data_IF_904520551595
#
_entry.id   IF_904520551595
#
_cell.length_a   1.000
_cell.length_b   1.000
_cell.length_c   1.000
_cell.angle_alpha   90.00
_cell.angle_beta   90.00
_cell.angle_gamma   90.00
#
_symmetry.space_group_name_H-M   'P 1'
#
loop_
_entity.id
_entity.type
_entity.pdbx_description
1 polymer ?
#
# COMPACT_ATOMS: atom_id res chain seq x y z
N UNK A 1 -7.69 -7.29 14.04
CA UNK A 1 -8.82 -6.58 13.33
C UNK A 1 -8.57 -5.80 11.94
N UNK A 2 -9.32 -6.01 10.97
CA UNK A 2 -8.59 -5.90 9.66
C UNK A 2 -9.31 -4.81 9.34
N UNK A 3 -8.58 -4.19 8.20
CA UNK A 3 -9.32 -2.38 8.00
C UNK A 3 -8.82 -2.58 6.13
N UNK A 4 -9.24 -1.61 5.33
CA UNK A 4 -9.28 -1.62 4.25
C UNK A 4 -8.43 -0.67 4.12
N UNK A 5 -7.15 -0.42 3.44
CA UNK A 5 -6.54 0.57 3.07
C UNK A 5 -6.04 1.24 1.54
N UNK A 6 -6.15 2.41 1.86
CA UNK A 6 -5.80 3.00 0.20
C UNK A 6 -5.04 4.27 1.04
N UNK A 7 -3.83 4.13 0.14
CA UNK A 7 -2.63 5.12 0.54
C UNK A 7 -1.47 5.73 -0.56
N UNK A 8 -1.02 6.65 -0.76
CA UNK A 8 -0.54 7.18 -1.52
C UNK A 8 1.27 7.51 -0.98
N UNK A 9 1.49 6.41 -1.87
CA UNK A 9 3.62 6.24 -2.17
C UNK A 9 3.72 6.62 -3.58
N UNK A 10 4.82 7.84 -3.65
CA UNK A 10 5.13 8.92 -4.38
C UNK A 10 3.84 9.28 -5.29
N UNK A 11 3.53 8.78 -6.40
CA UNK A 11 2.30 9.10 -7.49
C UNK A 11 0.85 8.29 -7.43
N UNK A 12 1.93 7.08 -7.11
CA UNK A 12 0.94 5.84 -6.73
C UNK A 12 -0.11 5.73 -5.80
N UNK A 13 -0.88 5.14 -5.68
CA UNK A 13 -2.46 4.71 -4.92
C UNK A 13 -2.00 3.47 -4.86
N UNK A 14 -1.82 2.87 -3.46
CA UNK A 14 -1.58 1.71 -3.30
C UNK A 14 -2.92 1.46 -2.35
N UNK A 15 -3.36 0.22 -2.43
CA UNK A 15 -4.42 -0.58 -1.84
C UNK A 15 -4.63 -1.75 -1.70
N UNK A 16 -4.68 -1.88 -0.36
CA UNK A 16 -4.61 -3.43 0.51
C UNK A 16 -5.51 -3.35 2.10
N UNK A 17 -4.68 -4.32 2.62
CA UNK A 17 -5.63 -4.11 4.21
C UNK A 17 -4.44 -3.85 5.25
N UNK A 18 -5.58 -3.40 6.48
CA UNK A 18 -3.87 -3.68 7.62
C UNK A 18 -5.12 -4.39 8.82
N UNK A 19 -3.83 -5.21 9.05
CA UNK A 19 -4.91 -6.39 10.51
C UNK A 19 -3.54 -6.17 11.26
N UNK A 20 -3.45 -5.66 12.16
CA UNK A 20 -2.75 -6.23 13.73
C UNK A 20 -3.29 -5.46 14.71
N UNK A 21 -2.65 -5.63 16.04
CA UNK A 21 -2.84 -5.40 16.87
C UNK A 21 -1.67 -4.42 17.87
N UNK A 22 -0.71 -4.25 17.05
CA UNK A 22 0.06 -3.12 17.44
C UNK A 22 0.35 -1.87 17.42
N UNK A 23 1.40 -0.76 17.52
CA UNK A 23 1.27 0.28 16.36
C UNK A 23 2.85 0.21 16.92
N UNK A 24 2.84 1.65 15.75
CA UNK A 24 4.50 1.70 15.95
C UNK A 24 4.32 3.62 15.69
N UNK A 25 5.39 3.61 16.27
CA UNK A 25 5.79 5.17 16.78
C UNK A 25 6.86 5.66 17.00
N UNK A 26 7.02 6.70 16.52
CA UNK A 26 8.57 7.76 16.47
C UNK A 26 9.21 7.73 15.27
N UNK A 27 8.40 7.51 13.74
CA UNK A 27 8.81 7.45 12.38
C UNK A 27 8.58 9.02 12.12
N UNK A 28 9.85 9.57 11.50
CA UNK A 28 9.83 10.69 10.99
C UNK A 28 9.27 11.17 9.45
N UNK A 29 8.24 11.75 9.53
CA UNK A 29 7.49 12.04 8.65
C UNK A 29 8.43 11.77 7.21
N UNK A 30 9.66 12.48 7.09
CA UNK A 30 10.77 12.68 5.54
C UNK A 30 10.77 10.29 5.59
N UNK A 31 10.62 10.16 6.50
CA UNK A 31 11.27 8.22 6.65
C UNK A 31 9.61 7.45 6.59
N UNK A 32 8.56 8.08 6.16
CA UNK A 32 7.16 7.48 6.46
C UNK A 32 7.18 6.39 4.56
N UNK A 33 6.70 5.83 4.58
CA UNK A 33 6.16 4.86 3.66
C UNK A 33 5.51 5.57 2.23
N UNK A 34 4.52 6.02 3.21
CA UNK A 34 3.22 6.15 2.39
C UNK A 34 2.37 6.63 3.18
N UNK A 35 1.64 7.43 3.19
CA UNK A 35 0.25 8.36 2.95
C UNK A 35 -1.06 8.04 3.40
N UNK A 36 -1.82 7.32 4.29
CA UNK A 36 -2.79 6.62 4.41
C UNK A 36 -4.42 7.65 3.67
N UNK A 37 -4.99 7.72 2.44
CA UNK A 37 -6.21 8.77 2.70
C UNK A 37 -7.71 7.71 3.37
N UNK A 38 -7.49 6.30 3.37
CA UNK A 38 -8.73 5.57 4.02
C UNK A 38 -7.93 4.50 4.79
N UNK A 39 -8.28 4.35 6.05
CA UNK A 39 -7.50 3.22 6.69
C UNK A 39 -6.93 3.82 8.26
N UNK A 40 -5.62 3.34 8.44
CA UNK A 40 -5.23 3.56 9.92
C UNK A 40 -3.67 3.87 9.03
N UNK A 41 -3.09 4.83 9.78
CA UNK A 41 -1.71 4.95 9.80
C UNK A 41 -1.09 4.32 10.49
N UNK A 42 0.55 4.17 11.00
CA UNK A 42 1.15 2.95 11.84
C UNK A 42 0.75 3.25 13.31
N UNK A 43 0.03 4.55 13.66
CA UNK A 43 -0.81 4.44 15.22
C UNK A 43 -2.13 5.81 14.72
N UNK A 44 -2.59 5.87 15.86
CA UNK A 44 -4.03 6.82 15.61
C UNK A 44 -3.77 7.87 15.57
N UNK A 45 -2.88 8.52 16.11
CA UNK A 45 -2.26 9.56 15.75
C UNK A 45 -1.71 9.84 14.55
N UNK A 46 -1.40 9.58 13.60
CA UNK A 46 -0.98 9.93 12.61
C UNK A 46 -1.34 9.25 10.62
N UNK A 47 -1.72 9.61 9.91
CA UNK A 47 -2.01 8.81 8.95
C UNK A 47 -0.74 8.78 7.71
N UNK A 48 0.55 8.82 8.31
CA UNK A 48 1.66 8.14 7.67
C UNK A 48 1.63 6.80 8.12
N UNK A 49 2.22 5.68 6.92
CA UNK A 49 2.18 4.41 7.54
C UNK A 49 3.69 3.92 7.14
N UNK A 50 4.02 3.46 7.77
CA UNK A 50 5.25 2.42 7.32
C UNK A 50 6.59 3.02 7.79
N UNK A 51 7.61 2.57 7.18
CA UNK A 51 9.13 3.07 6.89
C UNK A 51 9.52 2.88 5.67
N UNK A 52 10.30 3.64 5.04
CA UNK A 52 11.11 3.68 3.79
C UNK A 52 12.52 4.47 3.77
N UNK A 53 13.69 3.58 4.02
CA UNK A 53 14.69 4.81 4.61
C UNK A 53 15.77 3.47 3.60
N UNK A 54 16.60 4.22 3.05
CA UNK A 54 17.43 3.16 2.21
C UNK A 54 16.97 2.38 1.07
N UNK A 55 17.44 0.87 1.83
CA UNK A 55 16.78 -0.27 0.67
C UNK A 55 16.06 -0.72 1.72
N UNK A 56 15.43 0.08 2.64
CA UNK A 56 14.22 -0.62 3.73
C UNK A 56 13.35 -0.10 3.57
N UNK A 57 11.84 -1.27 3.25
CA UNK A 57 10.54 -0.92 3.37
C UNK A 57 10.02 -1.85 4.15
N UNK A 58 9.49 -1.39 4.99
CA UNK A 58 8.46 -2.19 6.05
C UNK A 58 7.07 -1.54 6.21
N UNK A 59 6.43 -1.92 6.22
CA UNK A 59 4.27 -1.63 5.95
C UNK A 59 4.00 -2.73 6.84
N UNK A 60 2.18 -2.03 7.57
CA UNK A 60 1.87 -3.06 8.17
C UNK A 60 0.53 -3.23 7.08
N UNK A 61 0.96 -2.50 5.77
CA UNK A 61 -0.36 -2.97 4.92
C UNK A 61 0.20 -4.12 3.70
N UNK A 62 -1.19 -4.83 3.79
CA UNK A 62 -0.81 -6.12 2.97
C UNK A 62 -2.20 -7.09 2.29
N UNK A 63 -2.35 -7.96 1.59
CA UNK A 63 -3.67 -8.80 1.39
C UNK A 63 -3.47 -9.00 0.07
N UNK A 64 -2.60 -9.50 -0.51
CA UNK A 64 -1.18 -8.98 -0.35
C UNK A 64 -0.74 -7.47 -1.52
N UNK A 65 -0.21 -7.49 -1.01
CA UNK A 65 0.28 -6.19 -1.21
C UNK A 65 0.68 -5.98 -2.71
N UNK A 66 1.68 -6.99 -3.18
CA UNK A 66 2.47 -7.28 -4.71
C UNK A 66 1.07 -7.35 -5.52
N UNK A 67 0.32 -8.29 -5.30
CA UNK A 67 -0.18 -8.94 -6.49
C UNK A 67 -1.14 -7.56 -6.41
N UNK A 68 -1.91 -6.93 -5.27
CA UNK A 68 -3.20 -6.10 -6.32
C UNK A 68 -3.04 -5.00 -6.06
N UNK A 69 -0.88 -4.36 -6.56
CA UNK A 69 -0.86 -3.23 -6.90
C UNK A 69 0.47 -3.56 -7.79
N UNK A 70 0.34 -3.85 -9.34
CA UNK A 70 1.08 -3.93 -9.99
C UNK A 70 2.17 -2.81 -10.32
N UNK A 71 1.73 -1.33 -9.94
CA UNK A 71 2.53 -0.40 -10.38
C UNK A 71 3.70 -0.37 -8.99
N UNK A 72 3.17 -0.90 -8.05
CA UNK A 72 4.20 -0.85 -6.95
C UNK A 72 5.28 -2.12 -7.31
N UNK A 73 5.14 -2.63 -8.18
CA UNK A 73 5.33 -3.96 -8.69
C UNK A 73 6.71 -3.65 -9.13
N UNK A 74 5.94 -2.65 -10.28
CA UNK A 74 7.13 -1.92 -11.42
C UNK A 74 8.38 -1.37 -10.91
N UNK A 75 7.68 -0.83 -9.53
CA UNK A 75 8.58 0.15 -9.03
C UNK A 75 9.70 -0.52 -8.41
N UNK A 76 9.42 -1.71 -7.20
CA UNK A 76 10.52 -2.62 -6.77
C UNK A 76 11.38 -3.10 -7.81
N UNK A 77 10.59 -3.76 -9.47
CA UNK A 77 11.83 -4.36 -9.82
C UNK A 77 12.55 -3.04 -10.49
N UNK A 78 12.86 -1.91 -10.72
CA UNK A 78 13.37 -1.25 -10.99
C UNK A 78 14.16 -0.81 -10.22
N UNK A 79 13.53 -0.74 -9.10
CA UNK A 79 14.50 -0.86 -7.70
C UNK A 79 15.56 -1.68 -7.56
N UNK A 80 15.37 -2.62 -7.58
CA UNK A 80 16.44 -4.01 -7.97
C UNK A 80 17.13 -4.39 -9.29
N UNK A 81 16.64 -3.42 -10.27
CA UNK A 81 17.77 -3.77 -11.22
C UNK A 81 17.55 -4.80 -12.21
N UNK A 82 15.53 -5.48 -11.68
CA UNK A 82 16.04 -6.24 -12.26
C UNK A 82 15.78 -6.59 -13.78
N UNK A 83 16.44 -7.92 -14.69
CA UNK A 83 16.51 -8.09 -16.25
C UNK A 83 15.62 -7.86 -16.84
N UNK A 84 14.12 -8.80 -16.01
CA UNK A 84 13.06 -8.89 -16.27
C UNK A 84 11.84 -7.93 -15.54
N UNK A 85 11.34 -7.35 -16.89
CA UNK A 85 10.15 -6.51 -15.93
C UNK A 85 8.59 -6.68 -16.49
N UNK A 86 8.56 -7.64 -16.59
CA UNK A 86 7.22 -8.22 -17.17
C UNK A 86 6.37 -9.27 -15.76
N UNK A 87 5.52 -8.87 -15.63
CA UNK A 87 4.38 -9.43 -14.54
C UNK A 87 3.81 -10.54 -15.32
N UNK A 88 3.92 -11.53 -14.73
CA UNK A 88 2.82 -12.73 -14.99
C UNK A 88 1.50 -12.22 -14.66
N UNK A 89 0.35 -12.07 -15.81
CA UNK A 89 -0.68 -11.86 -15.39
C UNK A 89 -1.15 -10.40 -14.87
N UNK A 90 -0.35 -9.60 -15.22
CA UNK A 90 -0.41 -8.13 -15.21
C UNK A 90 -1.71 -7.51 -15.81
N UNK A 91 -2.00 -7.97 -16.84
CA UNK A 91 -3.24 -7.53 -17.11
C UNK A 91 -4.86 -7.99 -16.38
N UNK A 92 -4.79 -9.14 -15.87
CA UNK A 92 -5.95 -9.12 -14.98
C UNK A 92 -5.68 -9.03 -13.07
N UNK A 93 -4.09 -8.52 -12.90
CA UNK A 93 -4.36 -8.00 -11.71
C UNK A 93 -4.46 -6.21 -11.91
N UNK A 94 -4.33 -5.24 -13.11
CA UNK A 94 -4.42 -4.31 -13.43
C UNK A 94 -5.61 -3.92 -13.33
N UNK A 95 -7.06 -5.06 -14.11
CA UNK A 95 -8.04 -5.26 -13.84
C UNK A 95 -8.80 -5.21 -12.57
N UNK A 96 -8.56 -6.00 -11.91
CA UNK A 96 -8.55 -6.26 -10.31
C UNK A 96 -8.11 -5.09 -9.45
N UNK A 97 -7.17 -4.71 -9.75
CA UNK A 97 -6.64 -3.25 -9.06
C UNK A 97 -7.86 -2.49 -9.20
N UNK A 98 -8.44 -1.25 -10.44
CA UNK A 98 -9.23 -0.92 -10.80
C UNK A 98 -10.63 -0.96 -10.37
N UNK A 99 -11.27 -2.60 -10.46
CA UNK A 99 -12.42 -2.86 -9.27
C UNK A 99 -12.24 -2.69 -7.61
N UNK A 100 -11.02 -2.73 -7.33
CA UNK A 100 -11.23 -2.48 -5.99
C UNK A 100 -10.62 -0.85 -5.47
N UNK A 101 -10.45 -0.52 -6.41
CA UNK A 101 -10.14 1.17 -6.13
C UNK A 101 -11.30 1.64 -6.28
N UNK A 102 -11.83 1.30 -7.33
CA UNK A 102 -13.34 1.89 -7.96
C UNK A 102 -14.18 1.82 -6.69
N UNK A 103 -14.00 0.76 -6.07
CA UNK A 103 -15.13 0.94 -4.39
C UNK A 103 -14.77 1.00 -3.47
N UNK A 104 -13.59 2.46 -3.11
CA UNK A 104 -13.34 2.87 -2.25
C UNK A 104 -14.02 4.57 -2.58
N UNK A 105 -14.89 4.40 -3.76
CA UNK A 105 -15.04 5.81 -4.20
C UNK A 105 -17.11 5.51 -3.78
N UNK A 106 -17.09 4.59 -3.25
CA UNK A 106 -18.43 4.50 -2.96
C UNK A 106 -18.78 4.64 -1.41
N UNK A 107 -20.04 5.30 -1.44
CA UNK A 107 -21.06 5.79 0.20
C UNK A 107 -21.16 5.08 1.06
N UNK A 108 -21.18 3.33 0.63
CA UNK A 108 -21.75 2.72 1.39
C UNK A 108 -20.50 1.41 2.03
N UNK A 109 -19.39 1.92 1.21
CA UNK A 109 -17.88 1.67 1.66
C UNK A 109 -17.74 0.58 3.26
N UNK A 110 -17.66 -0.44 3.32
CA UNK A 110 -17.23 -1.08 4.57
C UNK A 110 -15.65 -0.93 4.70
N UNK A 111 -15.28 -0.69 6.08
CA UNK A 111 -13.83 -0.60 6.16
C UNK A 111 -12.72 -1.14 7.06
N UNK A 112 -14.12 -2.21 7.59
CA UNK A 112 -13.62 -3.47 8.38
C UNK A 112 -14.52 -5.01 8.09
#
# INVERSE_FOLDING_TARGET
MLFRSKAKFNDMTLIGYTSRFAHTYGIPDDMAFCKVEIGQGSNPDTMNEGICKNRVIATYIHGPLLIQNPDFVHYLLEKLDAPMKEIPFEAAMRKAYDVKLAEYGKPDLELS
#
